data_IF_731753580160
#
_entry.id   IF_731753580160
#
_cell.length_a   1.000
_cell.length_b   1.000
_cell.length_c   1.000
_cell.angle_alpha   90.00
_cell.angle_beta   90.00
_cell.angle_gamma   90.00
#
_symmetry.space_group_name_H-M   'P 1'
#
loop_
_entity.id
_entity.type
_entity.pdbx_description
1 polymer ?
#
# COMPACT_ATOMS: atom_id res chain seq x y z
N UNK A 1 -1.19 24.35 -9.52
CA UNK A 1 -1.05 22.92 -9.01
C UNK A 1 -0.09 21.79 -9.65
N UNK A 2 0.59 21.44 -9.04
CA UNK A 2 2.44 21.40 -9.40
C UNK A 2 2.54 19.36 -9.42
N UNK A 3 1.97 19.03 -10.42
CA UNK A 3 1.73 17.24 -10.51
C UNK A 3 3.45 16.82 -10.49
N UNK A 4 3.65 16.58 -9.03
CA UNK A 4 5.06 15.64 -8.94
C UNK A 4 4.78 14.20 -10.24
N UNK A 5 5.25 14.26 -11.14
CA UNK A 5 5.73 12.75 -11.90
C UNK A 5 6.71 11.85 -11.19
N UNK A 6 6.69 11.55 -10.56
CA UNK A 6 7.89 11.02 -9.73
C UNK A 6 7.94 9.36 -10.70
N UNK A 7 8.94 9.58 -11.36
CA UNK A 7 9.67 8.08 -12.47
C UNK A 7 9.95 7.29 -11.79
N UNK A 8 9.17 6.25 -10.93
CA UNK A 8 9.55 5.11 -9.91
C UNK A 8 10.47 4.16 -10.75
N UNK A 9 11.89 4.64 -10.59
CA UNK A 9 12.78 4.23 -11.61
C UNK A 9 13.24 2.31 -11.46
N UNK A 10 12.86 1.63 -12.14
CA UNK A 10 13.13 -0.40 -12.73
C UNK A 10 13.53 -0.90 -11.36
N UNK A 11 15.00 0.11 -10.15
CA UNK A 11 15.43 -0.60 -9.27
C UNK A 11 14.62 -0.81 -7.82
N UNK A 12 13.52 0.32 -7.71
CA UNK A 12 12.34 0.57 -6.38
C UNK A 12 11.36 -0.91 -7.02
N UNK A 13 10.92 -0.70 -8.02
CA UNK A 13 10.12 -2.09 -8.86
C UNK A 13 10.27 -3.45 -7.98
N UNK A 14 11.80 -3.69 -8.33
CA UNK A 14 12.22 -4.96 -7.46
C UNK A 14 12.40 -5.46 -5.78
N UNK A 15 12.44 -4.05 -5.16
CA UNK A 15 12.44 -4.07 -3.65
C UNK A 15 10.88 -4.15 -3.36
N UNK A 16 9.97 -3.57 -4.26
CA UNK A 16 8.63 -3.74 -3.85
C UNK A 16 7.72 -5.26 -3.88
N UNK A 17 8.58 -5.75 -5.05
CA UNK A 17 7.96 -7.08 -5.50
C UNK A 17 7.93 -8.06 -4.42
N UNK A 18 9.52 -7.76 -3.83
CA UNK A 18 9.80 -8.70 -2.79
C UNK A 18 9.36 -8.34 -1.47
N UNK A 19 8.67 -7.33 -1.07
CA UNK A 19 7.61 -6.84 0.22
C UNK A 19 5.96 -7.37 -0.34
N UNK A 20 5.93 -7.72 -1.18
CA UNK A 20 4.39 -8.37 -1.85
C UNK A 20 5.11 -9.95 -2.15
N UNK A 21 5.91 -9.77 -2.12
CA UNK A 21 6.33 -11.82 -2.42
C UNK A 21 5.86 -12.46 -1.00
N UNK A 22 6.12 -11.96 0.28
CA UNK A 22 5.27 -12.79 1.25
C UNK A 22 3.89 -12.25 1.75
N UNK A 23 3.31 -13.34 1.21
CA UNK A 23 2.22 -13.42 2.38
C UNK A 23 1.77 -13.79 3.86
N UNK A 24 1.05 -12.94 4.59
CA UNK A 24 1.09 -13.13 5.70
C UNK A 24 0.69 -14.68 5.78
N UNK A 25 0.56 -15.50 7.34
CA UNK A 25 0.54 -16.72 7.71
C UNK A 25 -1.38 -17.10 6.92
N UNK A 26 -1.96 -15.82 7.05
CA UNK A 26 -3.35 -16.12 6.78
C UNK A 26 -3.70 -15.74 5.10
N UNK A 27 -2.68 -15.74 4.37
CA UNK A 27 -2.72 -15.84 2.84
C UNK A 27 -2.43 -14.26 1.93
N UNK A 28 -2.83 -13.18 2.68
CA UNK A 28 -2.92 -11.57 2.76
C UNK A 28 -1.73 -11.22 2.17
N UNK A 29 -1.68 -9.97 1.16
CA UNK A 29 -0.81 -9.59 1.22
C UNK A 29 -1.51 -7.91 2.06
N UNK A 30 -0.03 -7.98 2.73
CA UNK A 30 -0.13 -6.64 3.97
C UNK A 30 0.72 -5.20 3.29
N UNK A 31 0.40 -4.58 3.41
CA UNK A 31 0.88 -3.06 3.36
C UNK A 31 0.43 -1.84 4.12
N UNK A 32 1.88 -1.77 5.24
CA UNK A 32 1.24 -0.85 6.33
C UNK A 32 1.40 0.75 5.13
N UNK A 33 0.64 1.48 5.41
CA UNK A 33 0.60 3.00 5.13
C UNK A 33 0.28 3.99 6.74
N UNK A 34 0.23 4.91 6.57
CA UNK A 34 -0.26 5.95 7.12
C UNK A 34 -2.05 6.24 7.29
N UNK A 35 -2.17 6.51 8.60
CA UNK A 35 -3.70 6.69 8.60
C UNK A 35 -4.81 7.68 7.29
N UNK A 36 -3.56 8.51 7.03
CA UNK A 36 -3.87 9.77 5.75
C UNK A 36 -4.21 8.72 4.48
N UNK A 37 -3.64 7.56 4.41
CA UNK A 37 -4.19 6.37 3.48
C UNK A 37 -5.68 6.75 2.96
N UNK A 38 -6.31 6.15 4.03
CA UNK A 38 -7.89 6.04 4.24
C UNK A 38 -8.33 7.01 3.25
N UNK A 39 -8.34 8.60 3.04
CA UNK A 39 -8.90 9.84 2.69
C UNK A 39 -8.72 9.21 1.03
N UNK A 40 -7.74 8.30 0.71
CA UNK A 40 -8.09 8.05 -1.32
C UNK A 40 -8.18 6.63 -1.44
N UNK A 41 -7.76 5.80 0.08
CA UNK A 41 -8.44 4.26 -0.75
C UNK A 41 -9.94 4.23 -1.23
N UNK A 42 -11.24 4.99 -0.67
CA UNK A 42 -11.89 4.71 -1.32
C UNK A 42 -11.86 5.00 -3.06
N UNK A 43 -10.89 5.88 -3.43
CA UNK A 43 -10.51 6.41 -4.60
C UNK A 43 -9.55 5.13 -5.46
N UNK A 44 -9.37 4.41 -5.20
CA UNK A 44 -8.39 3.12 -5.68
C UNK A 44 -8.63 2.22 -5.53
N UNK A 45 -9.86 1.94 -4.59
CA UNK A 45 -10.57 0.82 -4.41
C UNK A 45 -12.34 0.44 -4.95
N UNK A 46 -12.53 0.20 -5.70
CA UNK A 46 -13.60 0.30 -6.25
C UNK A 46 -14.98 -0.34 -5.36
N UNK A 47 -13.88 -1.56 -4.78
CA UNK A 47 -15.06 -2.19 -4.28
C UNK A 47 -14.29 -2.82 -2.65
N UNK A 48 -14.39 -1.99 -1.63
CA UNK A 48 -13.79 -1.59 -0.37
C UNK A 48 -13.94 -3.40 0.08
N UNK A 49 -14.48 -4.48 -0.10
CA UNK A 49 -14.31 -5.88 0.50
C UNK A 49 -13.17 -6.40 -0.05
N UNK A 50 -12.42 -6.07 -1.00
CA UNK A 50 -11.62 -6.75 -1.28
C UNK A 50 -10.45 -6.03 -0.23
N UNK A 51 -10.36 -5.19 0.42
CA UNK A 51 -9.63 -4.89 1.12
C UNK A 51 -9.71 -4.67 2.67
N UNK A 52 -8.90 -5.74 3.64
CA UNK A 52 -9.59 -5.13 4.92
C UNK A 52 -8.25 -3.83 5.36
N UNK A 53 -8.67 -3.04 6.14
CA UNK A 53 -8.00 -2.32 7.04
C UNK A 53 -7.94 -2.90 8.59
N UNK A 54 -7.07 -2.37 9.10
CA UNK A 54 -6.74 -2.76 10.16
C UNK A 54 -5.95 -1.47 10.90
N UNK A 55 -6.19 -0.71 12.39
CA UNK A 55 -5.39 0.19 12.70
C UNK A 55 -4.60 -0.86 13.53
N UNK A 56 -3.37 -0.20 13.94
CA UNK A 56 -1.95 -0.84 14.61
C UNK A 56 -1.44 0.31 15.37
N UNK A 57 -2.21 1.49 15.89
CA UNK A 57 -1.91 2.62 16.79
C UNK A 57 -0.98 3.27 16.14
N UNK A 58 -0.49 4.62 17.04
CA UNK A 58 0.57 5.61 16.19
C UNK A 58 0.19 6.49 14.72
N UNK A 59 -0.61 6.28 14.29
CA UNK A 59 -1.20 6.98 12.76
C UNK A 59 -0.83 5.82 11.75
N UNK A 60 -0.57 4.66 11.70
CA UNK A 60 -0.71 3.74 11.26
C UNK A 60 -1.20 2.67 10.77
N UNK A 61 -1.77 2.09 9.93
CA UNK A 61 -2.64 1.02 9.29
C UNK A 61 -2.40 0.24 8.39
N UNK A 62 -2.72 -0.95 8.60
CA UNK A 62 -2.10 -2.25 7.61
C UNK A 62 -3.49 -2.32 6.65
N UNK A 63 -3.45 -2.50 5.15
CA UNK A 63 -3.87 -2.81 4.25
C UNK A 63 -3.49 -3.63 3.84
N UNK A 64 -4.70 -4.94 4.20
CA UNK A 64 -4.28 -6.59 3.27
C UNK A 64 -5.39 -6.84 2.55
N UNK A 65 -5.17 -7.29 1.51
CA UNK A 65 -5.40 -7.90 0.47
C UNK A 65 -5.02 -9.07 0.20
N UNK A 66 -6.17 -9.74 -0.94
CA UNK A 66 -5.88 -10.98 -1.75
C UNK A 66 -5.23 -11.15 -2.45
N UNK A 67 -5.46 -10.23 -3.15
CA UNK A 67 -5.19 -9.76 -4.89
C UNK A 67 -3.81 -9.33 -4.91
N UNK A 68 -2.63 -9.88 -5.36
CA UNK A 68 -1.64 -9.28 -5.95
C UNK A 68 -1.34 -7.94 -6.77
N UNK A 69 -2.10 -7.60 -7.31
CA UNK A 69 -2.33 -6.93 -8.78
C UNK A 69 -3.16 -5.62 -7.83
N UNK A 70 -3.94 -5.84 -7.34
CA UNK A 70 -4.79 -4.75 -6.04
C UNK A 70 -3.27 -4.40 -5.36
N UNK A 71 -2.86 -5.30 -4.60
CA UNK A 71 -2.02 -5.00 -3.80
C UNK A 71 -0.40 -4.14 -4.51
N UNK A 72 -0.43 -4.47 -5.41
CA UNK A 72 0.69 -3.49 -6.26
C UNK A 72 0.25 -2.30 -6.65
N UNK A 73 -1.15 -1.87 -6.76
CA UNK A 73 -1.56 -0.77 -7.38
C UNK A 73 -1.43 -0.12 -6.04
N UNK A 74 -2.03 0.02 -4.69
CA UNK A 74 -1.91 0.51 -3.69
C UNK A 74 -0.82 0.93 -3.35
N UNK A 75 0.13 -0.54 -3.30
CA UNK A 75 1.75 0.06 -2.68
C UNK A 75 2.37 1.21 -3.62
N UNK A 76 2.24 0.96 -4.89
CA UNK A 76 2.54 1.87 -6.06
C UNK A 76 1.88 3.34 -5.63
N UNK A 77 0.68 3.69 -5.54
CA UNK A 77 -0.32 5.03 -5.24
C UNK A 77 0.13 5.26 -3.77
N UNK A 78 0.67 4.90 -3.06
CA UNK A 78 0.53 5.05 -2.05
C UNK A 78 1.85 5.81 -1.45
N UNK A 79 3.02 4.97 -2.35
CA UNK A 79 4.81 5.17 -1.90
C UNK A 79 4.78 6.91 -3.33
N UNK A 80 4.39 6.67 -4.27
CA UNK A 80 4.12 8.15 -5.17
C UNK A 80 3.41 9.23 -4.06
N UNK A 81 2.76 9.04 -3.04
CA UNK A 81 2.61 10.02 -1.85
C UNK A 81 3.09 10.05 -1.10
N UNK A 82 3.94 9.42 -1.03
CA UNK A 82 4.79 9.17 0.28
C UNK A 82 4.13 8.49 1.82
N UNK A 83 2.86 7.84 1.14
CA UNK A 83 1.89 7.76 2.67
C UNK A 83 2.41 5.97 3.08
N UNK A 84 3.40 5.74 2.32
CA UNK A 84 3.89 4.17 3.04
C UNK A 84 4.51 4.55 4.20
N UNK A 85 4.49 3.23 5.16
CA UNK A 85 4.93 3.02 6.62
C UNK A 85 5.86 2.48 6.93
N UNK A 86 6.62 1.93 5.89
CA UNK A 86 7.82 0.83 5.89
C UNK A 86 8.88 1.37 6.69
N UNK A 87 9.61 2.66 7.10
CA UNK A 87 10.51 3.30 8.12
C UNK A 87 9.93 3.16 9.39
N UNK A 88 8.96 3.12 10.01
CA UNK A 88 8.71 3.64 11.14
C UNK A 88 7.62 2.20 11.32
N UNK A 89 8.05 0.93 11.48
CA UNK A 89 7.68 -0.47 11.53
C UNK A 89 9.21 -0.98 12.27
#
# INVERSE_FOLDING_TARGET
MRVYRIMVGKKYRSKLLKLIGKRDPSGYFVIPARQQALEILDKIVEDPSNVIVEDVGGGIIFLKTKSRTLAQKLLKILENRGLTAYNEL
#
